data_IF_137585782630
#
_entry.id   IF_137585782630
#
_cell.length_a   1.000
_cell.length_b   1.000
_cell.length_c   1.000
_cell.angle_alpha   90.00
_cell.angle_beta   90.00
_cell.angle_gamma   90.00
#
_symmetry.space_group_name_H-M   'P 1'
#
loop_
_entity.id
_entity.type
_entity.pdbx_description
1 polymer ?
#
# COMPACT_ATOMS: atom_id res chain seq x y z
N UNK A 1 -19.84 -19.20 -20.30
CA UNK A 1 -18.34 -19.64 -19.76
C UNK A 1 -18.17 -18.95 -18.63
N UNK A 2 -17.49 -20.09 -17.35
CA UNK A 2 -17.67 -19.40 -16.17
C UNK A 2 -16.68 -18.22 -16.00
N UNK A 3 -17.25 -17.11 -14.71
CA UNK A 3 -17.11 -16.32 -14.77
C UNK A 3 -15.13 -15.89 -13.61
N UNK A 4 -14.19 -16.23 -13.99
CA UNK A 4 -13.18 -16.22 -13.23
C UNK A 4 -13.11 -15.26 -12.25
N UNK A 5 -13.09 -15.67 -11.15
CA UNK A 5 -12.85 -15.08 -9.54
C UNK A 5 -11.80 -13.93 -10.39
N UNK A 6 -11.88 -12.84 -9.61
CA UNK A 6 -11.05 -11.71 -9.96
C UNK A 6 -9.75 -12.15 -8.91
N UNK A 7 -8.94 -11.68 -9.76
CA UNK A 7 -7.32 -11.75 -9.04
C UNK A 7 -7.05 -10.83 -7.86
N UNK A 8 -6.71 -11.06 -6.83
CA UNK A 8 -6.14 -10.50 -5.64
C UNK A 8 -5.90 -9.33 -5.91
N UNK A 9 -4.69 -9.10 -6.94
CA UNK A 9 -4.50 -7.82 -8.44
C UNK A 9 -5.83 -7.42 -8.52
N UNK A 10 -6.11 -7.49 -9.11
CA UNK A 10 -7.77 -7.15 -9.54
C UNK A 10 -8.96 -6.30 -8.49
N UNK A 11 -8.91 -7.16 -7.67
CA UNK A 11 -9.23 -6.93 -6.29
C UNK A 11 -8.84 -5.44 -5.64
N UNK A 12 -7.59 -5.10 -5.28
CA UNK A 12 -6.67 -4.38 -4.92
C UNK A 12 -6.60 -3.07 -5.75
N UNK A 13 -6.86 -3.46 -7.37
CA UNK A 13 -6.93 -1.91 -8.24
C UNK A 13 -7.90 -1.43 -7.98
N UNK A 14 -9.30 -2.70 -7.99
CA UNK A 14 -11.03 -1.58 -7.37
C UNK A 14 -10.87 -1.12 -6.55
N UNK A 15 -10.34 -1.63 -5.30
CA UNK A 15 -10.28 -1.10 -4.34
C UNK A 15 -9.59 0.47 -4.36
N UNK A 16 -8.31 0.77 -5.11
CA UNK A 16 -7.50 1.79 -4.98
C UNK A 16 -8.71 3.01 -6.51
N UNK A 17 -9.12 2.56 -7.28
CA UNK A 17 -10.40 3.05 -7.53
C UNK A 17 -11.34 3.62 -6.76
N UNK A 18 -11.66 3.26 -5.42
CA UNK A 18 -13.01 3.67 -4.77
C UNK A 18 -12.02 5.24 -3.93
N UNK A 19 -11.11 4.99 -4.02
CA UNK A 19 -10.18 6.07 -2.94
C UNK A 19 -10.08 7.26 -4.08
N UNK A 20 -10.39 7.21 -5.27
CA UNK A 20 -10.23 8.48 -6.05
C UNK A 20 -10.62 9.98 -5.94
N UNK A 21 -11.86 9.67 -5.35
CA UNK A 21 -12.66 11.32 -5.16
C UNK A 21 -11.77 11.45 -3.94
N UNK A 22 -11.54 10.68 -3.11
CA UNK A 22 -10.62 11.32 -1.78
C UNK A 22 -9.19 11.58 -1.88
N UNK A 23 -8.56 10.90 -3.26
CA UNK A 23 -6.77 11.23 -3.33
C UNK A 23 -7.56 12.81 -4.27
N UNK A 24 -8.31 12.98 -5.04
CA UNK A 24 -8.49 14.40 -5.98
C UNK A 24 -9.14 15.52 -4.52
N UNK A 25 -9.52 15.56 -3.97
CA UNK A 25 -9.53 16.60 -2.71
C UNK A 25 -8.60 16.61 -1.94
N UNK A 26 -7.51 15.33 -1.73
CA UNK A 26 -5.97 16.06 -1.34
C UNK A 26 -5.42 17.07 -1.99
N UNK A 27 -4.90 18.16 -1.05
CA UNK A 27 -3.65 19.05 -1.62
C UNK A 27 -2.32 18.42 -2.50
N UNK A 28 -1.29 18.88 -3.15
CA UNK A 28 -0.79 18.67 -4.35
C UNK A 28 0.70 17.26 -3.29
N UNK A 29 1.03 17.74 -1.82
CA UNK A 29 1.97 17.30 -1.04
C UNK A 29 1.14 16.19 -1.14
N UNK A 30 0.27 15.45 -0.33
CA UNK A 30 -0.73 14.68 0.34
C UNK A 30 -1.13 14.29 -0.78
N UNK A 31 -1.50 14.07 -1.87
CA UNK A 31 -1.93 13.83 -2.93
C UNK A 31 -0.48 12.74 -3.77
N UNK A 32 0.68 13.43 -3.47
CA UNK A 32 1.77 12.79 -3.88
C UNK A 32 2.07 11.77 -2.95
N UNK A 33 2.39 11.96 -1.43
CA UNK A 33 2.41 11.38 -0.08
C UNK A 33 1.64 9.78 -0.44
N UNK A 34 0.38 9.79 -0.80
CA UNK A 34 -1.13 9.09 -1.06
C UNK A 34 -0.38 8.36 -2.17
N UNK A 35 0.19 8.60 -3.53
CA UNK A 35 0.16 8.14 -4.64
C UNK A 35 1.51 6.56 -4.34
N UNK A 36 2.23 7.40 -2.97
CA UNK A 36 3.36 6.35 -2.74
C UNK A 36 3.17 5.29 -1.89
N UNK A 37 1.79 5.58 -1.04
CA UNK A 37 1.47 4.59 -0.33
C UNK A 37 0.84 3.42 -1.52
N UNK A 38 -0.18 4.20 -2.40
CA UNK A 38 -1.16 2.75 -3.36
C UNK A 38 0.72 2.27 -4.03
N UNK A 39 1.48 2.57 -4.37
CA UNK A 39 2.95 2.17 -4.75
C UNK A 39 3.29 0.51 -3.61
N UNK A 40 3.59 1.29 -2.35
CA UNK A 40 3.72 0.07 -1.56
C UNK A 40 2.88 -0.77 -1.67
N UNK A 41 1.18 -0.84 -1.39
CA UNK A 41 0.55 -1.62 -1.85
C UNK A 41 0.56 -2.60 -3.11
N UNK A 42 0.71 -1.91 -4.00
CA UNK A 42 1.17 -2.60 -5.42
C UNK A 42 2.25 -3.88 -5.03
N UNK A 43 3.11 -3.27 -4.72
CA UNK A 43 4.51 -4.32 -4.27
C UNK A 43 4.38 -5.56 -3.72
N UNK A 44 3.23 -5.45 -2.74
CA UNK A 44 3.18 -6.39 -1.54
C UNK A 44 1.76 -7.29 -1.91
N UNK A 45 0.79 -6.45 -3.34
CA UNK A 45 -0.18 -7.35 -4.23
C UNK A 45 0.07 -8.78 -4.37
N UNK A 46 1.43 -9.50 -4.51
CA UNK A 46 1.65 -11.29 -4.00
C UNK A 46 1.26 -11.76 -3.20
N UNK A 47 1.65 -10.96 -2.24
CA UNK A 47 2.21 -11.54 -0.62
C UNK A 47 0.64 -11.91 0.27
N UNK A 48 -0.24 -10.16 -0.52
CA UNK A 48 -1.22 -10.06 0.48
C UNK A 48 -2.31 -11.32 -0.35
N UNK A 49 -1.73 -11.55 -1.52
CA UNK A 49 -3.12 -12.69 -2.14
C UNK A 49 -2.92 -13.96 -0.82
N UNK A 50 -2.08 -14.42 0.00
CA UNK A 50 -1.82 -15.49 0.72
C UNK A 50 -3.30 -15.21 1.60
N UNK A 51 -3.66 -14.11 2.06
CA UNK A 51 -4.50 -13.49 3.21
C UNK A 51 -5.70 -13.53 2.86
N UNK A 52 -6.35 -13.76 1.40
CA UNK A 52 -7.65 -13.94 0.60
C UNK A 52 -8.71 -13.97 1.23
N UNK A 53 -8.69 -14.50 2.21
CA UNK A 53 -9.77 -14.49 3.75
C UNK A 53 -10.11 -13.16 4.29
N UNK A 54 -9.27 -12.52 4.33
CA UNK A 54 -8.98 -10.97 4.39
C UNK A 54 -9.63 -9.89 3.68
N UNK A 55 -10.32 -8.61 4.54
CA UNK A 55 -10.66 -7.63 3.88
C UNK A 55 -9.47 -6.86 2.94
N UNK A 56 -9.76 -6.76 1.39
CA UNK A 56 -8.59 -6.13 0.65
C UNK A 56 -7.74 -4.48 1.21
N UNK A 57 -8.80 -4.06 1.95
CA UNK A 57 -8.10 -2.59 2.74
C UNK A 57 -7.48 -3.16 4.17
N UNK A 58 -7.95 -4.04 4.79
CA UNK A 58 -7.19 -4.83 5.77
C UNK A 58 -5.25 -4.90 5.72
N UNK A 59 -5.41 -5.70 3.93
CA UNK A 59 -3.96 -6.27 3.94
C UNK A 59 -3.42 -5.30 2.98
N UNK A 60 -4.06 -4.55 2.54
CA UNK A 60 -3.24 -2.89 2.04
C UNK A 60 -3.09 -2.06 3.23
N UNK A 61 -3.30 -2.00 4.56
CA UNK A 61 -3.23 -1.17 5.28
C UNK A 61 -1.86 -1.95 6.28
N UNK A 62 -1.60 -3.28 5.95
CA UNK A 62 -0.52 -3.76 6.79
C UNK A 62 0.67 -3.63 5.55
N UNK A 63 0.23 -3.52 4.50
CA UNK A 63 1.87 -3.85 3.02
C UNK A 63 2.23 -2.22 3.38
N UNK A 64 1.24 -0.81 3.94
CA UNK A 64 1.80 0.37 4.19
C UNK A 64 2.58 0.59 5.35
N UNK A 65 1.45 -0.49 6.40
CA UNK A 65 2.57 -0.39 7.91
C UNK A 65 3.97 -1.08 7.38
N UNK A 66 4.06 -2.40 6.90
CA UNK A 66 5.19 -3.23 6.58
C UNK A 66 6.55 -1.91 6.03
N UNK A 67 6.04 -1.60 5.03
CA UNK A 67 6.81 -0.37 4.46
C UNK A 67 7.25 1.07 4.74
N UNK A 68 6.33 1.33 5.81
CA UNK A 68 6.57 2.34 6.64
C UNK A 68 7.77 1.33 8.26
N UNK A 69 7.98 0.36 8.71
CA UNK A 69 8.35 0.22 9.64
C UNK A 69 10.02 0.18 8.80
N UNK A 70 10.10 -0.58 8.06
CA UNK A 70 11.38 -0.27 7.11
C UNK A 70 11.68 0.80 6.86
N UNK A 71 11.13 1.46 6.64
CA UNK A 71 11.22 3.13 6.12
C UNK A 71 12.01 3.66 7.40
N UNK A 72 11.23 3.63 8.63
CA UNK A 72 11.59 3.95 10.19
C UNK A 72 13.04 3.21 10.35
N UNK A 73 13.42 1.94 9.93
CA UNK A 73 14.54 1.32 10.89
C UNK A 73 15.62 1.61 9.98
N UNK A 74 15.28 1.78 8.77
CA UNK A 74 16.09 2.82 7.80
C UNK A 74 16.86 3.98 7.91
N UNK A 75 16.06 4.88 8.71
CA UNK A 75 16.24 6.03 8.88
C UNK A 75 16.57 6.11 10.36
N UNK A 76 16.39 5.39 11.35
CA UNK A 76 16.78 5.57 12.31
C UNK A 76 18.31 4.87 12.82
N UNK A 77 19.14 3.39 11.53
CA UNK A 77 19.95 3.32 11.32
C UNK A 77 20.66 4.58 10.76
N UNK A 78 20.69 5.38 9.84
CA UNK A 78 21.05 6.48 9.44
C UNK A 78 21.56 7.83 10.26
N UNK A 79 20.43 7.75 11.19
CA UNK A 79 20.65 9.06 12.08
C UNK A 79 22.15 8.90 13.08
N UNK A 80 21.87 6.89 13.21
CA UNK A 80 22.89 6.48 14.31
C UNK A 80 24.41 6.68 13.33
N UNK A 81 24.43 6.32 12.54
CA UNK A 81 25.78 6.75 11.54
C UNK A 81 26.43 8.17 10.97
N UNK A 82 25.44 9.10 11.89
CA UNK A 82 25.31 10.83 11.44
C UNK A 82 26.11 11.05 12.70
N UNK A 83 25.87 10.03 13.57
CA UNK A 83 26.08 10.80 15.22
C UNK A 83 27.22 10.19 15.56
N UNK A 84 28.12 9.39 15.09
CA UNK A 84 29.55 8.76 15.30
C UNK A 84 30.44 9.71 14.27
#
# INVERSE_FOLDING_TARGET
MGRTAPTYRMLTESEIQKWNQFRKALRKKDREAFDELMKKVRQHASASSYMASLDIFDSMSLAILLEHEKEIAELKKKIEHVSD
#
